data_IF_192339890677
#
_entry.id   IF_192339890677
#
_cell.length_a   1.000
_cell.length_b   1.000
_cell.length_c   1.000
_cell.angle_alpha   90.00
_cell.angle_beta   90.00
_cell.angle_gamma   90.00
#
_symmetry.space_group_name_H-M   'P 1'
#
loop_
_entity.id
_entity.type
_entity.pdbx_description
1 polymer ?
#
# COMPACT_ATOMS: atom_id res chain seq x y z
N UNK A 1 13.61 -10.64 9.16
CA UNK A 1 14.04 -11.10 8.01
C UNK A 1 13.87 -11.71 6.70
N UNK A 2 13.28 -11.23 5.50
CA UNK A 2 12.39 -12.08 4.71
C UNK A 2 12.89 -13.84 4.37
N UNK A 3 14.19 -13.95 4.85
CA UNK A 3 14.41 -15.51 5.09
C UNK A 3 13.81 -16.13 6.04
N UNK A 4 13.02 -15.64 6.94
CA UNK A 4 13.11 -16.67 8.15
C UNK A 4 11.16 -16.39 8.81
N UNK A 5 10.20 -16.18 8.01
CA UNK A 5 9.04 -15.39 8.77
C UNK A 5 7.40 -15.07 7.69
N UNK A 6 7.85 -15.93 6.43
CA UNK A 6 6.46 -15.91 6.11
C UNK A 6 6.25 -14.16 5.47
N UNK A 7 7.24 -13.23 5.80
CA UNK A 7 6.90 -11.69 4.86
C UNK A 7 7.25 -11.81 3.82
N UNK A 8 6.11 -11.46 3.11
CA UNK A 8 6.57 -11.36 1.47
C UNK A 8 6.89 -9.73 1.08
N UNK A 9 6.32 -9.17 1.82
CA UNK A 9 6.53 -7.51 1.27
C UNK A 9 7.29 -6.83 2.40
N UNK A 10 8.04 -5.26 2.47
CA UNK A 10 8.67 -4.42 2.78
C UNK A 10 8.55 -3.29 2.56
N UNK A 11 7.71 -2.43 3.13
CA UNK A 11 7.93 -0.91 3.05
C UNK A 11 8.94 -0.39 3.81
N UNK A 12 9.67 0.79 3.11
CA UNK A 12 10.47 1.60 3.46
C UNK A 12 10.06 3.00 3.58
N UNK A 13 10.00 3.71 4.49
CA UNK A 13 9.02 5.36 4.66
C UNK A 13 9.34 5.80 5.19
N UNK A 14 9.42 8.16 5.03
CA UNK A 14 9.42 8.63 5.83
C UNK A 14 9.48 8.55 7.25
N UNK A 15 8.35 8.73 7.96
CA UNK A 15 7.87 8.64 9.73
C UNK A 15 8.92 7.40 9.74
N UNK A 16 9.71 6.51 9.19
CA UNK A 16 10.49 5.74 10.23
C UNK A 16 11.50 5.97 10.72
N UNK A 17 11.94 7.34 9.69
CA UNK A 17 13.47 8.28 10.15
C UNK A 17 14.07 7.43 9.53
N UNK A 18 14.39 6.46 9.08
CA UNK A 18 15.30 6.05 8.30
C UNK A 18 16.13 6.47 6.91
N UNK A 19 16.84 6.00 7.07
CA UNK A 19 18.00 6.56 5.47
C UNK A 19 17.36 6.11 4.05
N UNK A 20 17.03 4.89 4.61
CA UNK A 20 15.93 4.76 2.71
C UNK A 20 14.44 5.02 3.30
N UNK A 21 14.04 5.11 2.15
CA UNK A 21 12.19 5.63 2.42
C UNK A 21 12.26 5.71 0.89
N UNK A 22 10.50 5.30 0.83
CA UNK A 22 9.81 5.06 -0.75
C UNK A 22 10.50 3.92 -1.41
N UNK A 23 10.81 3.12 -0.53
CA UNK A 23 11.06 1.76 -1.34
C UNK A 23 10.23 0.56 -0.52
N UNK A 24 10.01 -0.52 -2.12
CA UNK A 24 9.45 -1.66 -1.33
C UNK A 24 9.94 -2.82 -1.87
N UNK A 25 10.37 -3.77 -0.88
CA UNK A 25 10.94 -4.88 -1.25
C UNK A 25 10.23 -6.09 -1.06
N UNK A 26 9.47 -6.70 -2.17
CA UNK A 26 9.01 -8.53 -2.01
C UNK A 26 9.60 -9.41 -2.69
N UNK A 27 8.73 -10.14 -1.83
CA UNK A 27 9.51 -11.84 -2.20
C UNK A 27 9.23 -12.28 -3.59
N UNK A 28 10.03 -13.08 -4.05
CA UNK A 28 9.98 -13.35 -5.81
C UNK A 28 8.59 -14.37 -5.48
N UNK A 29 8.20 -15.57 -4.01
CA UNK A 29 7.12 -15.87 -3.85
C UNK A 29 5.85 -15.37 -3.70
N UNK A 30 5.69 -14.31 -3.14
CA UNK A 30 4.70 -13.29 -3.10
C UNK A 30 4.27 -12.92 -4.57
N UNK A 31 5.48 -12.84 -4.86
CA UNK A 31 4.78 -12.07 -6.84
C UNK A 31 3.93 -13.58 -6.97
N UNK A 32 4.23 -14.75 -7.23
CA UNK A 32 4.42 -15.81 -7.33
C UNK A 32 2.72 -16.33 -6.81
N UNK A 33 2.46 -15.98 -5.39
CA UNK A 33 1.39 -16.43 -4.92
C UNK A 33 0.09 -15.61 -5.62
N UNK A 34 -0.02 -15.02 -6.80
CA UNK A 34 -1.40 -14.65 -7.91
C UNK A 34 -1.87 -13.82 -6.99
N UNK A 35 -2.98 -13.18 -7.72
CA UNK A 35 -4.34 -12.06 -7.85
C UNK A 35 -4.59 -12.01 -6.89
N UNK A 36 -4.62 -13.22 -5.44
CA UNK A 36 -4.84 -12.49 -4.20
C UNK A 36 -4.22 -12.09 -3.19
N UNK A 37 -2.94 -11.78 -3.48
CA UNK A 37 -1.46 -11.42 -3.13
C UNK A 37 -1.63 -9.93 -3.08
N UNK A 38 -2.67 -8.92 -2.43
CA UNK A 38 -2.15 -7.34 -2.38
C UNK A 38 -1.20 -6.92 -1.88
N UNK A 39 -0.49 -7.60 -1.25
CA UNK A 39 0.88 -7.39 -0.24
C UNK A 39 1.84 -6.36 -1.16
N UNK A 40 1.83 -6.18 -2.32
CA UNK A 40 2.37 -4.95 -3.28
C UNK A 40 1.68 -3.95 -3.26
N UNK A 41 0.54 -4.13 -3.55
CA UNK A 41 -0.24 -2.88 -3.64
C UNK A 41 -0.45 -2.10 -1.77
N UNK A 42 -0.81 -3.34 -0.82
CA UNK A 42 -0.23 -2.80 0.34
C UNK A 42 0.98 -2.08 0.62
N UNK A 43 2.16 -2.66 0.34
CA UNK A 43 3.37 -1.57 0.89
C UNK A 43 3.50 -0.97 -0.07
N UNK A 44 3.23 -0.31 -1.21
CA UNK A 44 2.74 1.07 -1.61
C UNK A 44 2.19 1.74 -1.30
N UNK A 45 0.92 1.04 -0.56
CA UNK A 45 0.12 2.19 0.20
C UNK A 45 0.90 2.70 1.33
N UNK A 46 1.77 1.94 2.37
CA UNK A 46 2.51 2.30 3.34
C UNK A 46 3.51 3.89 2.74
N UNK A 47 4.13 3.37 1.81
CA UNK A 47 4.95 4.26 1.08
C UNK A 47 4.38 5.73 0.34
N UNK A 48 3.25 5.76 0.01
CA UNK A 48 2.14 6.77 -0.26
C UNK A 48 1.80 7.28 1.00
N UNK A 49 0.81 6.62 2.03
CA UNK A 49 0.09 7.12 3.09
C UNK A 49 1.70 7.47 3.88
N UNK A 50 2.71 7.55 3.67
CA UNK A 50 3.59 7.54 4.84
C UNK A 50 3.44 7.35 6.52
N UNK A 51 2.84 5.85 6.60
CA UNK A 51 2.04 5.71 7.69
C UNK A 51 2.49 4.49 7.98
N UNK A 52 2.66 3.68 8.97
CA UNK A 52 3.55 2.05 9.55
C UNK A 52 2.38 1.49 10.11
N UNK A 53 1.17 1.83 10.62
CA UNK A 53 0.47 1.12 11.05
C UNK A 53 -0.68 0.65 10.04
N UNK A 54 -1.62 -0.22 10.69
CA UNK A 54 -2.67 -0.73 9.73
C UNK A 54 -3.86 -0.46 10.78
N UNK A 55 -5.27 -0.48 10.09
CA UNK A 55 -6.39 -0.24 10.55
C UNK A 55 -6.99 -1.17 11.55
N UNK A 56 -6.43 -2.13 11.76
CA UNK A 56 -6.92 -3.58 12.24
C UNK A 56 -6.00 -3.82 13.66
N UNK A 57 -5.14 -2.92 13.78
CA UNK A 57 -3.82 -3.14 14.95
C UNK A 57 -4.97 -2.63 16.17
N UNK A 58 -5.89 -2.47 15.88
CA UNK A 58 -6.90 -1.78 17.16
C UNK A 58 -8.46 -3.13 17.30
N UNK A 59 -8.19 -4.33 16.44
CA UNK A 59 -8.85 -5.45 16.81
C UNK A 59 -10.13 -5.66 16.59
N UNK A 60 -10.38 -4.84 14.96
CA UNK A 60 -11.67 -5.18 14.09
C UNK A 60 -10.85 -5.37 12.46
N UNK A 61 -10.90 -7.00 12.30
CA UNK A 61 -10.61 -7.16 11.05
C UNK A 61 -11.57 -6.25 9.79
N UNK A 62 -10.98 -5.59 8.42
CA UNK A 62 -11.64 -4.95 7.55
C UNK A 62 -10.84 -5.68 6.74
N UNK A 63 -11.41 -6.99 6.09
CA UNK A 63 -10.88 -7.65 4.60
C UNK A 63 -10.49 -7.17 3.33
N UNK A 64 -11.91 -6.02 3.61
CA UNK A 64 -11.73 -5.29 2.50
C UNK A 64 -11.39 -4.19 2.23
N UNK A 65 -10.36 -3.45 3.42
CA UNK A 65 -9.63 -2.32 3.51
C UNK A 65 -8.27 -2.66 2.78
N UNK A 66 -7.66 -1.86 2.44
CA UNK A 66 -6.28 -2.36 1.71
C UNK A 66 -4.78 -2.07 2.62
N UNK A 67 -5.46 -1.28 3.75
CA UNK A 67 -4.54 -0.93 4.71
C UNK A 67 -4.18 -2.11 5.83
N UNK A 68 -5.24 -2.96 6.00
CA UNK A 68 -4.94 -4.01 6.78
C UNK A 68 -4.00 -4.81 6.96
N UNK A 69 -3.93 -5.20 7.86
CA UNK A 69 -2.48 -6.69 8.40
C UNK A 69 -2.61 -7.94 7.29
N UNK A 70 -3.84 -8.21 7.33
CA UNK A 70 -4.28 -9.46 6.73
C UNK A 70 -4.23 -9.14 4.89
N UNK A 71 -3.77 -8.32 4.16
CA UNK A 71 -3.51 -8.18 2.84
C UNK A 71 -2.84 -9.19 2.45
N UNK A 72 -2.02 -10.30 3.21
CA UNK A 72 -1.68 -11.19 2.41
C UNK A 72 -2.35 -12.84 2.70
N UNK A 73 -3.76 -12.25 3.30
CA UNK A 73 -4.65 -13.45 3.41
C UNK A 73 -4.98 -13.94 2.41
N UNK A 74 -4.95 -14.85 1.88
CA UNK A 74 -5.21 -15.94 0.94
C UNK A 74 -7.02 -15.98 0.76
N UNK A 75 -7.23 -15.85 1.73
CA UNK A 75 -9.44 -16.39 1.63
C UNK A 75 -9.68 -14.43 1.59
N UNK A 76 -9.09 -13.59 1.44
CA UNK A 76 -9.85 -12.46 0.89
C UNK A 76 -10.00 -12.30 -0.29
N UNK A 77 -10.85 -11.91 -0.85
CA UNK A 77 -11.43 -12.23 -1.89
C UNK A 77 -12.21 -10.77 -2.34
N UNK A 78 -11.70 -10.06 -3.62
CA UNK A 78 -12.48 -9.02 -4.09
C UNK A 78 -11.92 -7.80 -3.62
N UNK A 79 -12.19 -6.83 -4.59
CA UNK A 79 -11.22 -5.58 -4.78
C UNK A 79 -11.14 -4.30 -3.23
N UNK A 80 -10.04 -4.56 -2.60
CA UNK A 80 -9.56 -3.82 -1.50
C UNK A 80 -10.00 -2.59 -1.76
N UNK A 81 -10.06 -1.57 -1.37
CA UNK A 81 -10.00 0.13 -1.47
C UNK A 81 -9.08 0.42 -0.50
N UNK A 82 -8.81 2.06 -0.44
CA UNK A 82 -8.33 3.09 0.33
C UNK A 82 -9.94 3.89 1.09
N UNK A 83 -9.64 4.37 2.04
CA UNK A 83 -10.85 5.29 3.02
C UNK A 83 -10.48 6.43 2.14
N UNK A 84 -11.67 7.12 2.16
CA UNK A 84 -11.80 8.40 2.17
C UNK A 84 -10.15 9.13 2.78
N UNK A 85 -9.97 8.86 4.24
CA UNK A 85 -8.94 9.68 4.84
C UNK A 85 -7.99 9.30 4.48
N UNK A 86 -7.46 7.74 4.33
CA UNK A 86 -5.83 7.44 3.63
C UNK A 86 -5.89 8.35 2.07
N UNK A 87 -6.98 8.31 1.70
CA UNK A 87 -6.67 9.13 0.11
C UNK A 87 -6.35 10.62 0.30
N UNK A 88 -7.28 11.03 1.38
CA UNK A 88 -7.11 12.68 1.66
C UNK A 88 -5.04 12.84 2.49
N UNK A 89 -4.77 11.75 3.38
CA UNK A 89 -3.54 11.48 3.74
C UNK A 89 -2.71 10.96 2.11
N UNK A 90 -2.97 10.37 1.46
CA UNK A 90 -1.66 9.76 0.62
C UNK A 90 -1.72 11.54 -0.35
N UNK A 91 -2.82 12.16 -0.89
CA UNK A 91 -2.63 13.70 -1.43
C UNK A 91 -1.93 14.46 -0.60
N UNK A 92 -1.97 14.33 0.69
CA UNK A 92 -0.95 15.19 1.49
C UNK A 92 0.49 15.02 1.40
N UNK A 93 0.80 13.46 1.58
CA UNK A 93 2.50 13.04 2.35
C UNK A 93 2.93 13.34 0.24
N UNK A 94 2.25 12.64 -0.34
CA UNK A 94 2.37 12.12 -1.76
C UNK A 94 2.02 12.84 -2.88
N UNK A 95 1.18 13.63 -2.61
CA UNK A 95 0.57 14.62 -3.85
C UNK A 95 1.21 15.34 -4.54
N UNK A 96 1.28 16.34 -6.01
CA UNK A 96 2.11 16.44 -6.58
C UNK A 96 2.50 18.16 -6.34
N UNK A 97 1.76 18.40 -4.77
CA UNK A 97 2.73 19.52 -3.85
C UNK A 97 2.66 19.17 -2.62
N UNK A 98 3.34 17.97 -2.79
CA UNK A 98 3.66 17.60 -1.24
C UNK A 98 5.16 17.46 -1.09
N UNK A 99 6.31 17.67 -0.05
CA UNK A 99 7.61 17.98 -0.13
C UNK A 99 8.36 17.08 -0.63
N UNK A 100 7.71 15.93 -0.74
CA UNK A 100 8.49 14.47 -1.57
C UNK A 100 6.86 14.49 -2.79
N UNK A 101 6.83 14.66 -3.59
CA UNK A 101 5.88 14.41 -4.46
C UNK A 101 6.35 13.13 -5.10
N UNK A 102 5.54 11.87 -4.75
CA UNK A 102 5.43 10.50 -5.56
C UNK A 102 4.39 10.66 -6.86
N UNK A 103 3.47 11.06 -6.73
CA UNK A 103 2.27 11.26 -6.90
C UNK A 103 2.12 12.25 -8.52
N UNK A 104 1.72 12.10 -9.42
CA UNK A 104 2.08 13.07 -11.25
C UNK A 104 0.40 12.57 -11.07
N UNK A 105 -0.19 14.58 -11.24
CA UNK A 105 -1.72 14.30 -12.26
C UNK A 105 -1.84 13.49 -13.10
N UNK A 106 -2.94 12.34 -12.62
CA UNK A 106 -3.07 11.29 -13.99
C UNK A 106 -3.57 12.15 -15.20
N UNK A 107 -3.14 12.23 -16.80
CA UNK A 107 -3.83 12.74 -17.78
C UNK A 107 -4.90 12.49 -17.97
N UNK A 108 -6.01 13.02 -17.51
CA UNK A 108 -7.80 12.52 -17.81
C UNK A 108 -8.16 13.10 -19.36
N UNK A 109 -7.16 12.66 -20.02
CA UNK A 109 -7.67 12.30 -21.57
C UNK A 109 -9.52 11.72 -21.79
N UNK A 110 -10.34 12.40 -21.89
CA UNK A 110 -11.31 11.75 -22.35
C UNK A 110 -11.27 10.19 -23.10
N UNK A 111 -11.84 9.67 -22.34
CA UNK A 111 -12.19 8.44 -22.90
C UNK A 111 -12.81 8.38 -24.43
N UNK A 112 -12.39 7.36 -25.22
CA UNK A 112 -12.79 7.92 -26.24
C UNK A 112 -14.24 7.21 -26.40
N UNK A 113 -15.49 8.35 -27.24
CA UNK A 113 -16.76 7.51 -27.74
C UNK A 113 -16.55 6.85 -27.64
N UNK A 114 -17.63 5.61 -27.89
CA UNK A 114 -17.87 4.26 -28.58
C UNK A 114 -17.69 4.27 -29.81
#
# INVERSE_FOLDING_TARGET
>A
GFARGGRIGESFIGADGGTIRNVVIVDRAGIRSNRASFTLAHEIGHVLLDDPGHPDDFGIDTPAQLMDADAADPTAFGPRRLTIDECVRTQRQSGPQARVPLLTPWPLLPLPTP
#
